data_IF_769080218703
#
_entry.id   IF_769080218703
#
_cell.length_a   1.000
_cell.length_b   1.000
_cell.length_c   1.000
_cell.angle_alpha   90.00
_cell.angle_beta   90.00
_cell.angle_gamma   90.00
#
_symmetry.space_group_name_H-M   'P 1'
#
loop_
_entity.id
_entity.type
_entity.pdbx_description
1 polymer ?
#
# COMPACT_ATOMS: atom_id res chain seq x y z
N UNK A 1 -75.29 -1.10 -5.78
CA UNK A 1 -75.15 0.23 -5.73
C UNK A 1 -73.73 0.76 -5.68
N UNK A 2 -73.06 0.59 -6.85
CA UNK A 2 -71.73 1.11 -7.32
C UNK A 2 -71.00 1.91 -6.47
N UNK A 3 -69.42 1.81 -5.53
CA UNK A 3 -68.74 2.74 -5.51
C UNK A 3 -67.50 2.77 -5.60
N UNK A 4 -66.74 3.02 -6.94
CA UNK A 4 -65.58 3.09 -7.64
C UNK A 4 -64.23 3.55 -6.21
N UNK A 5 -63.73 2.18 -6.19
CA UNK A 5 -62.35 2.52 -5.99
C UNK A 5 -61.33 2.59 -6.97
N UNK A 6 -60.85 3.65 -7.22
CA UNK A 6 -59.64 4.66 -7.66
C UNK A 6 -58.66 3.77 -7.37
N UNK A 7 -57.82 3.12 -8.33
CA UNK A 7 -56.40 2.84 -8.56
C UNK A 7 -55.54 3.71 -8.15
N UNK A 8 -54.89 4.22 -7.27
CA UNK A 8 -53.83 4.53 -6.63
C UNK A 8 -52.79 3.95 -7.48
N UNK A 9 -52.22 3.98 -8.55
CA UNK A 9 -50.89 3.64 -8.91
C UNK A 9 -49.77 4.54 -8.53
N UNK A 10 -49.25 3.99 -7.29
CA UNK A 10 -47.77 3.67 -6.79
C UNK A 10 -47.01 3.82 -8.01
N UNK A 11 -46.28 4.95 -8.63
CA UNK A 11 -45.49 4.44 -9.38
C UNK A 11 -43.95 4.36 -8.67
N UNK A 12 -43.24 2.97 -8.72
CA UNK A 12 -41.86 2.84 -7.90
C UNK A 12 -40.88 3.09 -8.41
N UNK A 13 -40.65 4.49 -8.74
CA UNK A 13 -39.09 5.17 -9.70
C UNK A 13 -38.22 4.30 -8.80
N UNK A 14 -37.60 3.49 -10.04
CA UNK A 14 -36.34 2.54 -9.61
C UNK A 14 -35.05 3.69 -10.19
N UNK A 15 -34.65 3.96 -9.16
CA UNK A 15 -33.67 4.93 -8.62
C UNK A 15 -32.45 3.71 -8.89
N UNK A 16 -31.87 3.78 -10.09
CA UNK A 16 -30.19 3.02 -10.48
C UNK A 16 -29.09 3.62 -9.99
N UNK A 17 -29.03 3.13 -8.86
CA UNK A 17 -27.49 3.71 -8.15
C UNK A 17 -26.49 3.35 -9.46
N UNK A 18 -25.84 4.11 -9.99
CA UNK A 18 -24.52 3.42 -11.18
C UNK A 18 -23.32 3.01 -10.08
N UNK A 19 -23.31 1.64 -9.77
CA UNK A 19 -21.95 1.26 -8.80
C UNK A 19 -20.54 1.69 -9.09
N UNK A 20 -20.10 2.56 -9.27
CA UNK A 20 -18.85 3.08 -9.34
C UNK A 20 -17.66 1.89 -8.59
N UNK A 21 -17.18 1.51 -9.11
CA UNK A 21 -15.72 0.38 -9.07
C UNK A 21 -14.91 1.06 -8.80
N UNK A 22 -14.20 1.36 -7.98
CA UNK A 22 -12.64 1.63 -7.77
C UNK A 22 -11.78 1.06 -8.33
N UNK A 23 -10.83 1.49 -9.69
CA UNK A 23 -9.75 0.87 -10.02
C UNK A 23 -8.81 -0.62 -8.70
N UNK A 24 -8.87 -0.98 -9.19
CA UNK A 24 -7.80 -2.46 -8.65
C UNK A 24 -6.51 -2.41 -9.12
N UNK A 25 -5.60 -1.24 -7.78
CA UNK A 25 -4.39 -1.04 -7.64
C UNK A 25 -3.39 -2.58 -8.16
N UNK A 26 -3.24 -3.07 -9.21
CA UNK A 26 -2.05 -3.96 -9.62
C UNK A 26 -1.06 -4.17 -9.17
N UNK A 27 0.03 -4.87 -9.04
CA UNK A 27 1.38 -4.78 -8.95
C UNK A 27 2.12 -4.12 -10.50
N UNK A 28 2.73 -3.45 -9.93
CA UNK A 28 3.79 -2.77 -11.30
C UNK A 28 5.36 -2.96 -10.68
N UNK A 29 6.07 -3.74 -11.16
CA UNK A 29 7.45 -3.80 -11.13
C UNK A 29 8.27 -2.99 -11.45
N UNK A 30 7.90 -2.52 -12.95
CA UNK A 30 8.60 -0.95 -13.43
C UNK A 30 8.38 0.20 -12.89
N UNK A 31 7.32 0.36 -12.14
CA UNK A 31 7.48 1.66 -11.95
C UNK A 31 8.11 1.72 -9.98
N UNK A 32 8.16 -0.05 -9.52
CA UNK A 32 9.19 -0.15 -8.25
C UNK A 32 10.54 -0.02 -8.59
N UNK A 33 10.71 -0.36 -9.55
CA UNK A 33 12.54 -0.64 -9.90
C UNK A 33 12.94 1.20 -10.78
N UNK A 34 12.21 1.52 -11.25
CA UNK A 34 12.44 3.04 -11.35
C UNK A 34 12.44 4.00 -9.69
N UNK A 35 11.67 3.57 -9.47
CA UNK A 35 11.95 4.49 -7.85
C UNK A 35 12.96 4.03 -7.34
N UNK A 36 12.90 3.29 -7.39
CA UNK A 36 14.53 2.73 -6.33
C UNK A 36 15.93 2.20 -6.84
N UNK A 37 15.70 2.32 -8.01
CA UNK A 37 17.29 2.32 -8.67
C UNK A 37 17.73 3.36 -9.23
N UNK A 38 17.04 4.24 -9.49
CA UNK A 38 17.37 5.84 -9.74
C UNK A 38 17.78 7.01 -8.75
N UNK A 39 17.08 6.38 -7.24
CA UNK A 39 17.47 7.02 -5.93
C UNK A 39 18.95 6.32 -5.49
N UNK A 40 19.89 7.48 -4.94
CA UNK A 40 21.01 7.40 -4.56
C UNK A 40 20.61 6.64 -2.88
N UNK A 41 21.51 5.31 -2.78
CA UNK A 41 21.67 4.84 -1.62
C UNK A 41 21.13 3.43 -1.46
N UNK A 42 20.10 2.80 -1.96
CA UNK A 42 20.39 1.25 -2.11
C UNK A 42 21.34 0.70 -3.13
N UNK A 43 21.54 1.17 -3.83
CA UNK A 43 22.62 0.34 -4.49
C UNK A 43 22.62 -1.08 -5.00
N UNK A 44 21.26 -1.99 -5.44
CA UNK A 44 20.94 -2.60 -5.88
C UNK A 44 22.04 -3.42 -6.68
N UNK A 45 22.54 -4.44 -6.91
CA UNK A 45 22.93 -4.99 -7.74
C UNK A 45 22.99 -5.48 -9.34
N UNK A 46 21.55 -5.57 -9.21
CA UNK A 46 20.75 -5.63 -10.46
C UNK A 46 19.04 -5.50 -10.02
N UNK A 47 18.37 -5.67 -11.22
CA UNK A 47 17.12 -5.45 -11.08
C UNK A 47 16.54 -6.52 -10.22
N UNK A 48 16.99 -8.27 -10.50
CA UNK A 48 15.96 -8.84 -9.64
C UNK A 48 16.60 -9.07 -8.35
N UNK A 49 17.37 -8.73 -7.94
CA UNK A 49 17.81 -8.09 -6.54
C UNK A 49 16.89 -7.47 -6.23
N UNK A 50 16.53 -6.17 -6.55
CA UNK A 50 16.07 -5.33 -5.74
C UNK A 50 14.59 -5.64 -6.44
N UNK A 51 14.03 -6.37 -6.58
CA UNK A 51 12.59 -6.89 -6.97
C UNK A 51 12.48 -8.07 -5.95
N UNK A 52 13.52 -8.96 -5.49
CA UNK A 52 13.98 -9.35 -4.75
C UNK A 52 13.41 -9.14 -3.44
N UNK A 53 14.15 -8.26 -2.70
CA UNK A 53 14.05 -7.44 -1.55
C UNK A 53 12.77 -6.81 -1.47
N UNK A 54 12.64 -6.33 -2.24
CA UNK A 54 10.87 -5.60 -2.75
C UNK A 54 9.55 -6.48 -2.22
N UNK A 55 9.90 -7.51 -2.90
CA UNK A 55 9.08 -8.67 -2.51
C UNK A 55 9.22 -9.74 -0.92
N UNK A 56 10.67 -9.33 -0.09
CA UNK A 56 10.49 -9.62 0.98
C UNK A 56 9.93 -8.50 1.64
N UNK A 57 9.99 -7.42 1.40
CA UNK A 57 8.88 -6.11 2.43
C UNK A 57 8.04 -6.50 2.56
N UNK A 58 7.08 -7.05 0.94
CA UNK A 58 6.21 -7.62 1.20
C UNK A 58 5.81 -8.81 1.61
N UNK A 59 6.50 -10.01 1.62
CA UNK A 59 6.44 -10.82 2.84
C UNK A 59 6.00 -10.60 3.92
N UNK A 60 7.08 -9.86 4.51
CA UNK A 60 6.98 -9.14 6.14
C UNK A 60 5.77 -8.37 6.50
N UNK A 61 5.55 -7.64 5.61
CA UNK A 61 4.05 -7.00 5.72
C UNK A 61 2.82 -8.16 6.20
N UNK A 62 3.25 -9.11 4.69
CA UNK A 62 1.65 -10.00 4.63
C UNK A 62 1.93 -10.80 6.02
N UNK A 63 2.91 -10.77 6.70
CA UNK A 63 3.40 -11.88 7.56
C UNK A 63 2.92 -11.12 9.03
N UNK A 64 2.45 -9.97 8.74
CA UNK A 64 2.07 -8.78 9.94
C UNK A 64 3.39 -8.53 11.27
N UNK A 65 5.07 -8.31 10.52
CA UNK A 65 5.76 -7.60 10.98
C UNK A 65 4.81 -6.42 11.64
N UNK A 66 5.79 -6.02 12.29
CA UNK A 66 5.39 -4.36 12.74
C UNK A 66 6.03 -3.69 12.17
N UNK A 67 5.98 -2.66 11.77
CA UNK A 67 6.47 -1.27 10.59
C UNK A 67 7.38 -0.85 11.56
N UNK A 68 7.56 -0.40 12.90
CA UNK A 68 8.71 -0.56 13.28
C UNK A 68 10.51 -1.18 13.21
N UNK A 69 9.94 -2.94 13.12
CA UNK A 69 10.67 -3.73 12.70
C UNK A 69 11.24 -3.37 11.34
N UNK A 70 10.24 -3.86 10.74
CA UNK A 70 10.93 -3.60 9.09
C UNK A 70 11.65 -2.46 8.38
N UNK A 71 11.43 -1.44 8.74
CA UNK A 71 12.38 -0.17 8.94
C UNK A 71 13.44 -0.02 10.02
N UNK A 72 13.54 -1.10 10.84
CA UNK A 72 14.86 -1.36 11.77
C UNK A 72 15.89 -2.02 10.96
N UNK A 73 14.92 -3.17 10.10
CA UNK A 73 15.82 -4.21 9.19
C UNK A 73 16.23 -3.42 7.76
N UNK A 74 15.51 -2.86 7.08
CA UNK A 74 15.61 -1.58 6.11
C UNK A 74 17.09 -1.25 6.51
N UNK A 75 16.92 -0.25 7.25
CA UNK A 75 17.94 0.34 7.95
C UNK A 75 19.05 -0.60 8.46
N UNK A 76 19.42 -0.71 8.99
CA UNK A 76 20.22 -2.23 9.11
C UNK A 76 21.00 -2.34 7.98
N UNK A 77 19.97 -3.12 6.44
CA UNK A 77 20.78 -3.86 5.46
C UNK A 77 21.00 -2.74 4.70
N UNK A 78 20.61 -1.53 4.74
CA UNK A 78 21.58 -0.19 4.01
C UNK A 78 22.22 0.43 4.85
N UNK A 79 22.70 0.17 6.13
CA UNK A 79 23.89 1.00 6.76
C UNK A 79 23.28 2.42 7.27
N UNK A 80 21.99 2.47 7.17
CA UNK A 80 21.65 4.35 7.25
C UNK A 80 20.83 4.45 8.47
N UNK A 81 20.93 5.67 8.97
CA UNK A 81 20.18 6.52 9.61
C UNK A 81 18.95 6.90 9.78
N UNK A 82 18.81 6.86 8.40
CA UNK A 82 17.75 7.89 7.53
C UNK A 82 15.95 6.68 7.14
N UNK A 83 15.53 7.85 7.98
CA UNK A 83 14.29 6.90 8.50
C UNK A 83 13.08 7.55 7.08
N UNK A 84 12.76 8.45 6.32
CA UNK A 84 13.27 8.84 5.00
C UNK A 84 13.20 8.10 3.80
N UNK A 85 14.27 7.52 3.82
CA UNK A 85 15.13 6.54 2.39
C UNK A 85 14.31 4.93 3.62
N UNK A 86 14.49 4.52 4.52
CA UNK A 86 13.89 3.00 5.04
C UNK A 86 12.07 3.53 5.11
N UNK A 87 11.51 4.62 5.04
CA UNK A 87 10.02 4.31 4.70
C UNK A 87 9.63 4.54 3.14
N UNK A 88 10.73 5.40 2.45
CA UNK A 88 9.79 5.36 1.16
C UNK A 88 10.56 4.08 0.43
N UNK A 89 11.11 3.34 0.93
CA UNK A 89 11.21 2.17 0.05
C UNK A 89 10.10 1.09 0.30
N UNK A 90 10.03 0.92 1.51
CA UNK A 90 8.67 0.31 1.79
C UNK A 90 7.56 0.83 1.20
N UNK A 91 7.26 1.88 1.29
CA UNK A 91 6.23 2.59 0.99
C UNK A 91 5.66 2.12 -0.35
N UNK A 92 7.59 2.25 -1.27
CA UNK A 92 7.45 1.89 -2.79
C UNK A 92 7.20 0.56 -3.15
N UNK A 93 7.75 -0.39 -1.96
CA UNK A 93 7.42 -1.81 -2.26
C UNK A 93 6.04 -2.28 -1.83
N UNK A 94 5.47 -1.66 -0.75
CA UNK A 94 4.04 -2.11 -0.90
C UNK A 94 3.04 -1.43 -1.86
N UNK A 95 3.38 -0.18 -2.10
CA UNK A 95 2.69 0.49 -3.61
C UNK A 95 2.51 -0.18 -5.04
N UNK A 96 3.75 -0.62 -5.38
CA UNK A 96 3.88 -0.63 -6.18
C UNK A 96 3.97 -2.56 -6.87
N UNK A 97 4.46 -3.46 -5.54
CA UNK A 97 4.48 -4.76 -5.67
C UNK A 97 3.50 -5.71 -4.97
N UNK A 98 2.61 -5.13 -4.05
CA UNK A 98 1.95 -5.76 -2.93
C UNK A 98 0.53 -4.77 -2.48
N UNK A 99 -0.05 -4.36 -3.61
CA UNK A 99 -1.13 -2.88 -3.21
C UNK A 99 -2.09 -4.06 -2.68
N UNK A 100 -2.38 -5.45 -2.06
CA UNK A 100 -3.46 -6.00 -1.54
C UNK A 100 -2.70 -5.52 -0.08
N UNK A 101 -1.61 -5.64 0.61
CA UNK A 101 -1.22 -5.30 1.74
C UNK A 101 -0.63 -3.52 2.27
N UNK A 102 -1.25 -2.86 1.40
CA UNK A 102 -1.18 -1.23 2.13
C UNK A 102 -2.04 -0.94 3.31
N UNK A 103 -3.53 -1.60 3.38
CA UNK A 103 -4.11 -1.43 4.37
C UNK A 103 -3.32 -2.09 5.80
N UNK A 104 -2.40 -3.49 5.65
CA UNK A 104 -1.80 -3.79 6.52
C UNK A 104 -0.87 -3.11 6.74
N UNK A 105 0.18 -2.58 6.13
CA UNK A 105 1.05 -1.51 6.75
C UNK A 105 0.68 -0.23 7.15
N UNK A 106 -0.29 0.50 6.19
CA UNK A 106 -0.63 1.71 7.11
C UNK A 106 -1.27 1.60 8.32
N UNK A 107 -1.95 0.23 9.19
CA UNK A 107 -2.45 -0.29 10.24
C UNK A 107 -1.00 -0.31 11.34
N UNK A 108 -0.13 -1.00 10.77
CA UNK A 108 1.20 -0.99 11.24
C UNK A 108 1.90 0.18 11.77
N UNK A 109 2.07 1.04 10.60
CA UNK A 109 2.56 2.09 10.49
C UNK A 109 2.24 3.46 11.38
N UNK A 110 0.64 3.44 12.03
CA UNK A 110 -0.17 4.51 12.63
C UNK A 110 0.32 5.25 13.67
N UNK A 111 0.94 4.62 14.15
CA UNK A 111 1.91 5.13 16.01
C UNK A 111 3.66 4.92 15.61
N UNK A 112 4.41 4.82 14.25
CA UNK A 112 5.16 4.79 14.05
C UNK A 112 5.79 5.98 14.89
N UNK A 113 7.18 6.18 15.53
CA UNK A 113 7.97 6.80 16.03
C UNK A 113 9.73 6.62 15.97
N UNK A 114 9.98 8.03 15.16
CA UNK A 114 11.98 7.10 14.63
C UNK A 114 12.26 7.17 16.02
N UNK A 115 12.87 6.13 16.33
CA UNK A 115 13.93 5.71 17.49
C UNK A 115 14.93 6.73 17.82
N UNK A 116 15.17 6.97 19.21
CA UNK A 116 16.68 8.07 18.72
C UNK A 116 17.67 7.79 18.14
N UNK A 117 18.45 8.87 17.67
CA UNK A 117 19.59 9.05 16.69
C UNK A 117 19.28 8.60 15.91
N UNK A 118 17.83 8.17 15.09
CA UNK A 118 17.62 8.16 13.14
C UNK A 118 17.13 9.29 13.39
N UNK A 119 17.44 9.53 11.95
CA UNK A 119 16.68 11.13 10.97
C UNK A 119 15.91 10.80 10.62
N UNK A 120 14.85 11.81 10.95
CA UNK A 120 13.25 11.32 10.50
C UNK A 120 13.22 12.06 8.66
#
# INVERSE_FOLDING_TARGET
MRRRWTCGLLAAAAVSVPAVFAPVSHADATAYLIGVTVRPGYNFPNADAALGYGYGICDKVAAGQPFGQVMGDVRGDFGTDDDYQASYLISQAVNELCPAQIWQLRKSAAHYQSPPGVHP
#
